data_IF_726953817793
#
_entry.id   IF_726953817793
#
_cell.length_a   1.000
_cell.length_b   1.000
_cell.length_c   1.000
_cell.angle_alpha   90.00
_cell.angle_beta   90.00
_cell.angle_gamma   90.00
#
_symmetry.space_group_name_H-M   'P 1'
#
loop_
_entity.id
_entity.type
_entity.pdbx_description
1 polymer ?
#
# COMPACT_ATOMS: atom_id res chain seq x y z
N UNK A 1 -23.04 0.14 19.31
CA UNK A 1 -22.62 -0.17 18.00
C UNK A 1 -21.27 -1.13 18.10
N UNK A 2 -21.45 -2.65 17.74
CA UNK A 2 -20.27 -3.62 18.09
C UNK A 2 -19.10 -3.09 16.52
N UNK A 3 -17.61 -2.75 17.32
CA UNK A 3 -16.84 -2.37 17.16
C UNK A 3 -16.49 -3.95 17.22
N UNK A 4 -16.65 -4.40 15.50
CA UNK A 4 -16.16 -5.40 14.90
C UNK A 4 -14.87 -5.33 14.66
N UNK A 5 -13.52 -5.73 15.26
CA UNK A 5 -12.15 -5.79 15.14
C UNK A 5 -12.17 -6.61 13.49
N UNK A 6 -11.76 -6.22 12.45
CA UNK A 6 -11.54 -6.58 11.48
C UNK A 6 -11.20 -7.97 11.08
N UNK A 7 -11.48 -9.21 11.14
CA UNK A 7 -10.91 -10.33 11.21
C UNK A 7 -10.16 -10.29 10.19
N UNK A 8 -8.91 -11.27 11.02
CA UNK A 8 -7.64 -11.57 10.16
C UNK A 8 -8.13 -12.11 8.17
N UNK A 9 -9.19 -12.23 8.02
CA UNK A 9 -8.97 -12.94 6.74
C UNK A 9 -10.01 -12.25 6.03
N UNK A 10 -10.52 -10.51 6.35
CA UNK A 10 -11.15 -9.43 6.01
C UNK A 10 -9.74 -8.89 5.37
N UNK A 11 -8.29 -8.75 6.37
CA UNK A 11 -7.33 -8.22 5.85
C UNK A 11 -6.33 -8.58 4.96
N UNK A 12 -6.29 -9.95 4.93
CA UNK A 12 -5.90 -11.19 4.16
C UNK A 12 -6.19 -10.59 2.48
N UNK A 13 -7.95 -10.36 2.70
CA UNK A 13 -8.63 -10.23 1.15
C UNK A 13 -8.08 -9.22 1.04
N UNK A 14 -8.55 -7.97 1.81
CA UNK A 14 -7.80 -6.27 0.85
C UNK A 14 -6.56 -6.83 0.61
N UNK A 15 -5.44 -7.16 1.42
CA UNK A 15 -3.93 -6.78 0.69
C UNK A 15 -3.69 -7.98 -0.27
N UNK A 16 -4.62 -8.73 -0.23
CA UNK A 16 -4.22 -9.84 -1.92
C UNK A 16 -4.69 -8.74 -3.11
N UNK A 17 -6.07 -8.17 -2.65
CA UNK A 17 -6.74 -7.57 -3.38
C UNK A 17 -5.61 -6.46 -4.51
N UNK A 18 -5.24 -5.50 -3.17
CA UNK A 18 -4.28 -4.53 -3.31
C UNK A 18 -3.02 -4.91 -3.82
N UNK A 19 -2.37 -5.95 -3.94
CA UNK A 19 -1.31 -6.58 -4.47
C UNK A 19 -1.59 -7.36 -5.74
N UNK A 20 -2.79 -7.63 -5.96
CA UNK A 20 -2.83 -8.43 -7.22
C UNK A 20 -3.34 -7.08 -8.58
N UNK A 21 -4.02 -6.39 -7.90
CA UNK A 21 -4.69 -4.86 -8.32
C UNK A 21 -3.01 -4.10 -8.89
N UNK A 22 -2.10 -3.76 -8.31
CA UNK A 22 -0.87 -3.27 -7.49
C UNK A 22 -0.15 -4.09 -9.20
N UNK A 23 0.27 -4.99 -9.25
CA UNK A 23 0.87 -5.79 -9.65
C UNK A 23 0.23 -5.24 -11.63
N UNK A 24 -0.88 -5.59 -11.88
CA UNK A 24 -1.33 -5.67 -13.11
C UNK A 24 -1.30 -4.09 -13.90
N UNK A 25 -1.72 -3.00 -12.67
CA UNK A 25 -1.03 -1.57 -13.33
C UNK A 25 0.50 -1.59 -13.27
N UNK A 26 1.12 -2.11 -12.40
CA UNK A 26 2.81 -2.16 -12.95
C UNK A 26 3.45 -2.75 -14.29
N UNK A 27 2.48 -3.91 -14.42
CA UNK A 27 2.73 -4.56 -16.10
C UNK A 27 2.64 -3.85 -16.92
N UNK A 28 1.08 -3.06 -17.54
CA UNK A 28 0.64 -2.38 -17.59
C UNK A 28 1.59 -1.02 -17.98
N UNK A 29 2.20 -0.31 -16.92
CA UNK A 29 2.76 0.69 -17.14
C UNK A 29 4.60 0.39 -17.49
N UNK A 30 4.95 -0.78 -16.99
CA UNK A 30 5.85 -1.73 -17.58
C UNK A 30 6.27 -1.87 -19.14
N UNK A 31 5.01 -2.36 -19.70
CA UNK A 31 4.88 -2.21 -20.91
C UNK A 31 4.85 -1.49 -21.85
N UNK A 32 4.28 -0.05 -21.46
CA UNK A 32 4.05 1.00 -22.26
C UNK A 32 5.62 1.67 -21.79
N UNK A 33 6.19 1.35 -20.62
CA UNK A 33 7.50 2.49 -20.65
C UNK A 33 8.44 1.54 -21.38
N UNK A 34 8.33 0.17 -21.39
CA UNK A 34 9.45 -0.58 -22.36
C UNK A 34 9.44 -0.12 -23.74
N UNK A 35 8.13 0.24 -24.17
CA UNK A 35 7.90 0.31 -25.79
C UNK A 35 9.07 1.86 -26.21
N UNK A 36 8.42 2.58 -25.03
CA UNK A 36 9.10 4.16 -25.49
C UNK A 36 10.46 3.90 -24.99
N UNK A 37 10.92 3.28 -24.26
CA UNK A 37 12.46 3.20 -24.27
C UNK A 37 13.12 2.53 -25.13
N UNK A 38 12.37 1.72 -25.86
CA UNK A 38 12.91 0.83 -26.86
C UNK A 38 12.69 1.63 -27.78
N UNK A 39 12.46 3.05 -28.08
CA UNK A 39 12.34 3.64 -29.30
C UNK A 39 11.54 3.86 -30.16
N UNK A 40 10.56 2.61 -30.07
CA UNK A 40 9.05 2.55 -30.84
C UNK A 40 8.56 3.64 -30.51
N UNK A 41 7.88 3.87 -31.59
CA UNK A 41 6.80 5.26 -31.79
C UNK A 41 5.80 5.08 -30.86
N UNK A 42 6.17 5.67 -29.86
CA UNK A 42 4.45 5.42 -28.75
C UNK A 42 3.69 6.33 -28.96
N UNK A 43 2.54 5.92 -29.59
CA UNK A 43 1.61 7.23 -29.53
C UNK A 43 1.53 7.74 -28.43
N UNK A 44 1.46 9.06 -28.54
CA UNK A 44 1.43 9.92 -27.14
C UNK A 44 0.46 9.56 -26.44
N UNK A 45 -1.15 9.20 -26.48
CA UNK A 45 -2.05 9.16 -25.97
C UNK A 45 -1.55 7.95 -24.95
N UNK A 46 -0.95 6.52 -25.42
CA UNK A 46 -0.04 5.78 -24.47
C UNK A 46 0.92 5.96 -23.19
N UNK A 47 1.38 6.88 -23.63
CA UNK A 47 2.20 7.31 -22.84
C UNK A 47 1.78 8.94 -22.02
N UNK A 48 0.78 9.11 -21.97
CA UNK A 48 -0.33 9.74 -20.65
C UNK A 48 -0.81 8.87 -20.17
N UNK A 49 -1.68 7.80 -21.04
CA UNK A 49 -2.11 6.84 -20.21
C UNK A 49 -1.22 6.01 -19.13
N UNK A 50 0.27 5.80 -19.64
CA UNK A 50 1.22 5.02 -18.78
C UNK A 50 1.02 6.06 -17.06
N UNK A 51 1.23 7.76 -17.49
CA UNK A 51 1.73 8.17 -16.57
C UNK A 51 0.27 8.50 -16.22
N UNK A 52 -0.69 8.52 -16.07
CA UNK A 52 -1.95 8.84 -15.67
C UNK A 52 -2.17 7.23 -14.45
N UNK A 53 -1.57 5.88 -14.83
CA UNK A 53 -1.84 4.92 -14.46
C UNK A 53 -0.63 5.14 -13.00
N UNK A 54 0.21 5.84 -13.64
CA UNK A 54 1.53 5.65 -12.47
C UNK A 54 0.78 6.86 -11.18
N UNK A 55 -0.01 7.76 -11.79
CA UNK A 55 -1.08 8.78 -10.60
C UNK A 55 -1.52 7.98 -9.98
N UNK A 56 -2.32 6.78 -10.48
CA UNK A 56 -3.78 5.91 -10.06
C UNK A 56 -2.76 5.21 -8.94
N UNK A 57 -1.50 4.33 -9.43
CA UNK A 57 -1.03 3.38 -8.46
C UNK A 57 0.09 3.95 -7.11
N UNK A 58 0.44 5.36 -7.22
CA UNK A 58 0.77 6.19 -6.18
C UNK A 58 -0.23 6.25 -5.11
N UNK A 59 -1.17 6.60 -5.76
CA UNK A 59 -2.68 7.27 -5.21
C UNK A 59 -3.29 5.67 -4.15
N UNK A 60 -3.34 4.36 -4.96
CA UNK A 60 -3.64 3.95 -4.19
C UNK A 60 -3.01 2.71 -3.27
N UNK A 61 -1.48 2.86 -3.45
CA UNK A 61 -0.27 3.13 -2.16
C UNK A 61 -0.59 3.51 -1.02
N UNK A 62 -0.53 4.63 -1.30
CA UNK A 62 -1.29 5.86 -0.33
C UNK A 62 -2.24 5.37 0.32
N UNK A 63 -3.24 4.77 -0.09
CA UNK A 63 -4.80 4.50 0.40
C UNK A 63 -4.32 3.03 1.17
N UNK A 64 -3.36 2.12 0.22
CA UNK A 64 -3.34 0.52 1.21
C UNK A 64 -2.57 1.30 2.65
N UNK A 65 -1.57 2.04 2.83
CA UNK A 65 -0.55 2.44 3.62
C UNK A 65 -1.67 3.31 4.88
N UNK A 66 -2.51 3.69 4.69
CA UNK A 66 -3.52 4.41 5.52
C UNK A 66 -4.70 3.50 5.79
N UNK A 67 -5.13 2.71 5.01
CA UNK A 67 -6.24 1.21 6.03
C UNK A 67 -5.34 0.66 6.30
N UNK A 68 -4.02 0.09 6.32
CA UNK A 68 -3.25 -0.49 7.58
C UNK A 68 -2.79 0.34 8.41
N UNK A 69 -2.80 1.45 8.39
CA UNK A 69 -2.29 2.35 9.79
C UNK A 69 -3.51 2.49 10.56
N UNK A 70 -4.65 2.19 10.00
CA UNK A 70 -5.78 2.30 10.05
C UNK A 70 -6.74 0.99 11.35
N UNK A 71 -6.14 0.32 10.80
CA UNK A 71 -6.29 -1.18 11.14
C UNK A 71 -5.62 -2.08 12.32
N UNK A 72 -4.13 -1.65 11.95
CA UNK A 72 -3.22 -2.01 12.43
C UNK A 72 -2.90 -1.29 13.62
N UNK A 73 -3.29 -1.52 14.89
CA UNK A 73 -3.11 -0.40 15.90
C UNK A 73 -1.54 -0.17 16.12
N UNK A 74 -1.16 1.28 16.23
CA UNK A 74 0.42 1.10 16.71
C UNK A 74 0.46 0.49 17.86
N UNK A 75 1.32 -0.42 18.31
CA UNK A 75 1.63 -1.03 19.25
C UNK A 75 2.31 -0.37 20.24
N UNK A 76 1.35 0.67 21.63
CA UNK A 76 1.78 1.61 22.79
C UNK A 76 3.67 1.11 22.34
N UNK A 77 4.50 1.55 21.51
CA UNK A 77 6.00 2.31 22.44
C UNK A 77 5.92 2.06 23.82
N UNK A 78 6.22 0.47 24.72
CA UNK A 78 6.36 0.84 26.21
C UNK A 78 6.71 1.94 26.96
N UNK A 79 5.29 2.54 27.32
CA UNK A 79 5.98 3.46 28.59
C UNK A 79 7.32 2.70 29.40
N UNK A 80 8.25 3.44 29.34
CA UNK A 80 9.46 3.24 30.31
C UNK A 80 8.10 3.53 31.97
N UNK A 81 7.86 2.65 32.60
CA UNK A 81 7.24 2.82 33.61
C UNK A 81 8.75 2.95 34.56
N UNK A 82 8.98 4.37 35.28
CA UNK A 82 10.17 4.46 35.66
C UNK A 82 9.71 3.13 37.65
N UNK A 83 8.87 2.72 37.66
CA UNK A 83 8.36 2.30 39.20
C UNK A 83 9.24 1.14 39.27
N UNK A 84 9.87 -0.03 38.36
CA UNK A 84 10.43 -1.09 38.76
C UNK A 84 11.72 -1.09 39.23
N UNK A 85 12.12 0.19 39.65
CA UNK A 85 13.26 0.15 40.28
C UNK A 85 12.99 -0.01 41.94
N UNK A 86 12.17 0.14 42.84
CA UNK A 86 11.75 0.15 43.75
C UNK A 86 11.85 -1.48 44.26
N UNK A 87 11.18 -2.72 43.61
CA UNK A 87 11.40 -3.98 44.30
C UNK A 87 12.42 -3.99 44.16
N UNK A 88 13.44 -4.36 44.10
CA UNK A 88 14.83 -4.31 44.39
C UNK A 88 16.03 -3.94 45.07
N UNK A 89 15.06 -3.19 46.80
CA UNK A 89 16.02 -2.97 47.79
C UNK A 89 15.83 -4.56 48.51
#
# INVERSE_FOLDING_TARGET
MSRTSPGTGQLTLVLGFFFVSGAAMALVIWHTLSEFLAGQPVEGGQYLLAMALIGVFVGFAWLMARYIQLVIPPYPSRTDDPDNDEVNR
#
